data_IF_345127171599
#
_entry.id   IF_345127171599
#
_cell.length_a   1.000
_cell.length_b   1.000
_cell.length_c   1.000
_cell.angle_alpha   90.00
_cell.angle_beta   90.00
_cell.angle_gamma   90.00
#
_symmetry.space_group_name_H-M   'P 1'
#
loop_
_entity.id
_entity.type
_entity.pdbx_description
1 polymer ?
#
# COMPACT_ATOMS: atom_id res chain seq x y z
N UNK A 1 -47.60 22.35 35.71
CA UNK A 1 -48.05 21.08 36.08
C UNK A 1 -48.75 20.63 34.94
N UNK A 2 -48.26 19.69 34.43
CA UNK A 2 -48.97 18.20 33.42
C UNK A 2 -47.75 17.74 32.80
N UNK A 3 -47.75 16.35 33.29
CA UNK A 3 -46.97 15.72 33.44
C UNK A 3 -47.19 14.68 32.16
N UNK A 4 -46.24 14.43 31.19
CA UNK A 4 -46.26 12.97 29.74
C UNK A 4 -45.67 12.15 30.26
N UNK A 5 -46.57 10.90 30.35
CA UNK A 5 -46.09 10.03 30.92
C UNK A 5 -45.10 8.96 30.16
N UNK A 6 -44.07 8.23 30.44
CA UNK A 6 -42.92 7.20 30.03
C UNK A 6 -44.16 5.77 29.27
N UNK A 7 -43.24 5.36 28.67
CA UNK A 7 -43.79 4.14 28.01
C UNK A 7 -42.55 3.14 27.91
N UNK A 8 -42.59 2.17 28.67
CA UNK A 8 -41.27 0.78 28.87
C UNK A 8 -42.11 0.08 27.68
N UNK A 9 -41.54 -0.36 26.65
CA UNK A 9 -41.15 -1.67 25.87
C UNK A 9 -40.34 -2.63 26.26
N UNK A 10 -40.96 -4.32 26.84
CA UNK A 10 -40.45 -4.83 27.33
C UNK A 10 -40.46 -6.14 25.90
N UNK A 11 -38.86 -6.19 25.92
CA UNK A 11 -38.13 -6.97 25.02
C UNK A 11 -38.12 -8.76 25.33
N UNK A 12 -38.70 -9.21 24.69
CA UNK A 12 -38.59 -10.94 25.50
C UNK A 12 -37.50 -11.23 24.33
N UNK A 13 -36.68 -11.97 24.15
CA UNK A 13 -35.66 -12.90 23.65
C UNK A 13 -36.22 -14.27 24.09
N UNK A 14 -36.56 -15.11 22.92
CA UNK A 14 -36.78 -15.94 22.61
C UNK A 14 -35.44 -16.11 21.58
N UNK A 15 -35.27 -18.05 21.90
CA UNK A 15 -33.41 -18.19 21.62
C UNK A 15 -33.94 -19.35 20.83
N UNK A 16 -34.13 -19.64 19.53
CA UNK A 16 -34.15 -20.90 19.06
C UNK A 16 -33.13 -21.76 18.64
N UNK A 17 -32.69 -23.23 19.27
CA UNK A 17 -31.84 -23.62 18.60
C UNK A 17 -31.80 -24.70 17.56
N UNK A 18 -30.15 -24.42 16.98
CA UNK A 18 -30.11 -25.20 15.43
C UNK A 18 -29.17 -26.00 15.19
N UNK A 19 -29.76 -27.50 15.06
CA UNK A 19 -29.16 -28.37 15.15
C UNK A 19 -28.39 -28.40 13.74
N UNK A 20 -27.34 -29.85 13.97
CA UNK A 20 -26.09 -29.88 12.48
C UNK A 20 -26.28 -30.61 11.28
N UNK A 21 -26.82 -29.80 10.13
CA UNK A 21 -27.08 -30.51 9.26
C UNK A 21 -25.50 -30.85 8.42
N UNK A 22 -25.58 -31.99 8.11
CA UNK A 22 -24.51 -32.49 7.25
C UNK A 22 -24.88 -32.19 5.79
N UNK A 23 -23.30 -31.91 4.90
CA UNK A 23 -23.55 -32.11 3.57
C UNK A 23 -21.60 -31.46 3.40
N UNK A 24 -21.19 -33.14 3.03
CA UNK A 24 -20.83 -33.55 1.97
C UNK A 24 -19.50 -32.52 0.88
N UNK A 25 -18.68 -33.39 0.68
CA UNK A 25 -17.45 -32.72 0.18
C UNK A 25 -17.82 -33.24 -1.84
N UNK A 26 -17.20 -32.43 -2.40
CA UNK A 26 -17.85 -33.14 -4.29
C UNK A 26 -16.18 -32.15 -4.91
N UNK A 27 -15.60 -32.69 -5.11
CA UNK A 27 -14.35 -31.44 -6.54
C UNK A 27 -13.52 -32.20 -6.84
N UNK A 28 -13.47 -32.91 -7.68
CA UNK A 28 -12.39 -33.84 -8.53
C UNK A 28 -12.96 -34.22 -9.71
N UNK A 29 -12.69 -33.77 -10.40
CA UNK A 29 -13.09 -33.88 -12.07
C UNK A 29 -12.59 -33.34 -13.18
N UNK A 30 -11.15 -32.88 -13.48
CA UNK A 30 -10.87 -32.81 -14.77
C UNK A 30 -10.09 -34.15 -15.65
N UNK A 31 -10.61 -34.32 -16.50
CA UNK A 31 -9.49 -35.72 -16.81
C UNK A 31 -8.70 -34.55 -18.66
N UNK A 32 -7.42 -35.79 -18.43
CA UNK A 32 -6.48 -35.15 -19.78
C UNK A 32 -7.42 -35.56 -21.37
N UNK A 33 -6.51 -34.71 -22.08
CA UNK A 33 -6.24 -35.71 -23.18
C UNK A 33 -5.38 -35.13 -24.22
N UNK A 34 -4.30 -35.76 -24.17
CA UNK A 34 -3.64 -35.90 -25.84
C UNK A 34 -3.21 -35.02 -26.66
N UNK A 35 -1.54 -34.71 -27.12
CA UNK A 35 -1.00 -34.55 -28.07
C UNK A 35 0.44 -35.12 -28.04
N UNK A 36 0.25 -36.10 -29.39
CA UNK A 36 2.15 -36.37 -29.63
C UNK A 36 1.87 -36.51 -30.92
N UNK A 37 3.58 -35.92 -31.13
CA UNK A 37 3.85 -36.49 -31.79
C UNK A 37 5.60 -36.02 -32.35
N UNK A 38 6.34 -37.21 -32.58
CA UNK A 38 7.55 -37.57 -33.46
C UNK A 38 9.10 -35.99 -32.91
N UNK A 39 9.69 -36.19 -33.11
CA UNK A 39 11.02 -37.38 -33.18
C UNK A 39 12.02 -37.46 -34.38
N UNK A 40 13.02 -36.47 -34.09
CA UNK A 40 14.85 -35.83 -34.41
C UNK A 40 15.68 -36.26 -33.78
N UNK A 41 16.88 -37.17 -33.88
CA UNK A 41 18.16 -37.18 -32.55
C UNK A 41 19.16 -36.81 -33.85
N UNK A 42 20.19 -35.86 -33.50
CA UNK A 42 21.78 -35.26 -33.49
C UNK A 42 22.24 -34.59 -32.70
N UNK A 43 23.23 -34.30 -32.27
CA UNK A 43 24.12 -34.30 -31.41
C UNK A 43 24.66 -33.27 -30.83
N UNK A 44 24.68 -33.42 -29.25
CA UNK A 44 25.19 -32.23 -28.28
C UNK A 44 26.59 -31.78 -28.55
N UNK A 45 26.69 -30.76 -28.39
CA UNK A 45 27.42 -29.44 -28.18
C UNK A 45 26.81 -28.51 -27.44
N UNK A 46 27.69 -27.93 -26.11
CA UNK A 46 27.47 -27.02 -24.89
C UNK A 46 26.55 -26.22 -25.00
N UNK A 47 25.76 -25.88 -24.72
CA UNK A 47 24.91 -24.63 -24.09
C UNK A 47 25.52 -24.05 -23.41
N UNK A 48 25.38 -22.28 -23.23
CA UNK A 48 25.65 -21.49 -21.93
C UNK A 48 24.94 -21.97 -21.10
N UNK A 49 24.81 -21.72 -19.65
CA UNK A 49 24.51 -21.80 -18.78
C UNK A 49 23.32 -20.64 -18.28
N UNK A 50 21.89 -20.92 -18.46
CA UNK A 50 21.06 -20.53 -18.27
C UNK A 50 20.93 -19.71 -17.19
N UNK A 51 21.19 -18.86 -16.72
CA UNK A 51 21.04 -18.51 -15.03
C UNK A 51 19.58 -18.56 -14.99
N UNK A 52 19.72 -19.28 -13.68
CA UNK A 52 18.29 -19.34 -13.11
C UNK A 52 17.96 -18.06 -12.39
N UNK A 53 17.33 -17.08 -12.30
CA UNK A 53 16.22 -16.19 -11.96
C UNK A 53 15.53 -16.90 -10.99
N UNK A 54 15.68 -17.76 -10.30
CA UNK A 54 15.01 -18.69 -9.41
C UNK A 54 15.32 -18.13 -7.69
N UNK A 55 14.90 -16.77 -7.53
CA UNK A 55 15.13 -16.40 -5.99
C UNK A 55 13.57 -17.02 -5.29
N UNK A 56 14.06 -17.94 -4.54
CA UNK A 56 13.04 -18.62 -4.34
C UNK A 56 12.35 -18.80 -2.69
N UNK A 57 11.46 -17.57 -2.82
CA UNK A 57 11.27 -16.99 -1.61
C UNK A 57 11.38 -17.57 -0.25
N UNK A 58 12.04 -17.44 0.66
CA UNK A 58 12.70 -17.94 1.85
C UNK A 58 10.92 -18.89 2.77
N UNK A 59 11.03 -20.39 2.77
CA UNK A 59 9.94 -21.01 3.57
C UNK A 59 9.44 -19.89 4.70
N UNK A 60 8.39 -20.09 5.39
CA UNK A 60 7.70 -19.68 6.32
C UNK A 60 8.75 -19.95 7.43
N UNK A 61 9.58 -19.56 8.29
CA UNK A 61 10.17 -19.89 9.16
C UNK A 61 9.49 -19.68 10.43
N UNK A 62 8.95 -20.64 11.35
CA UNK A 62 8.37 -20.68 12.21
C UNK A 62 8.46 -19.34 13.30
N UNK A 63 7.72 -18.80 13.37
CA UNK A 63 7.94 -17.79 14.66
C UNK A 63 7.88 -17.97 16.03
N UNK A 64 8.72 -18.56 16.70
CA UNK A 64 8.63 -19.30 18.43
C UNK A 64 9.43 -18.45 19.28
N UNK A 65 10.38 -16.92 18.76
CA UNK A 65 10.68 -15.82 19.53
C UNK A 65 11.59 -15.07 18.67
N UNK A 66 11.73 -14.39 19.68
CA UNK A 66 12.33 -12.70 18.93
C UNK A 66 13.69 -13.06 18.26
N UNK A 67 14.90 -13.72 18.32
CA UNK A 67 15.75 -14.13 17.63
C UNK A 67 15.15 -14.78 15.98
N UNK A 68 14.44 -15.54 16.28
CA UNK A 68 13.42 -16.06 14.58
C UNK A 68 13.30 -14.94 13.72
N UNK A 69 11.96 -14.15 14.96
CA UNK A 69 11.38 -13.10 14.30
C UNK A 69 12.30 -11.98 13.87
N UNK A 70 13.26 -10.98 14.26
CA UNK A 70 14.13 -10.97 14.26
C UNK A 70 15.46 -11.02 12.75
N UNK A 71 15.68 -12.24 12.61
CA UNK A 71 16.35 -12.83 11.53
C UNK A 71 15.48 -13.47 10.42
N UNK A 72 13.95 -13.43 10.46
CA UNK A 72 13.40 -13.31 9.48
C UNK A 72 13.15 -11.98 8.93
N UNK A 73 13.28 -11.06 9.60
CA UNK A 73 13.14 -9.17 9.09
C UNK A 73 14.56 -9.28 8.49
N UNK A 74 15.74 -9.27 9.52
CA UNK A 74 16.98 -9.26 8.78
C UNK A 74 17.12 -9.65 7.19
N UNK A 75 16.62 -11.02 7.17
CA UNK A 75 16.61 -11.85 5.76
C UNK A 75 15.71 -10.73 4.94
N UNK A 76 14.79 -10.54 5.03
CA UNK A 76 14.29 -9.58 4.19
C UNK A 76 14.61 -8.47 3.59
N UNK A 77 15.30 -7.34 4.80
CA UNK A 77 15.51 -6.35 4.71
C UNK A 77 16.81 -6.63 3.63
N UNK A 78 17.79 -7.71 3.75
CA UNK A 78 18.94 -7.90 2.04
C UNK A 78 18.36 -7.81 1.36
N UNK A 79 16.84 -8.42 0.94
CA UNK A 79 16.88 -8.54 -0.17
C UNK A 79 15.46 -7.28 -0.54
N UNK A 80 15.15 -5.90 -0.52
CA UNK A 80 14.59 -5.05 -0.46
C UNK A 80 15.30 -4.36 -1.90
N UNK A 81 13.84 -4.36 -2.51
CA UNK A 81 13.98 -3.20 -4.37
C UNK A 81 14.72 -2.01 -4.05
N UNK A 82 15.67 -1.92 -3.62
CA UNK A 82 16.28 -0.51 -3.58
C UNK A 82 15.82 0.32 -4.58
N UNK A 83 16.33 0.45 -5.89
CA UNK A 83 15.92 0.83 -7.50
C UNK A 83 14.24 0.98 -6.84
N UNK A 84 13.21 1.05 -6.75
CA UNK A 84 12.25 1.13 -6.89
C UNK A 84 11.48 1.73 -5.34
N UNK A 85 12.81 1.68 -4.51
CA UNK A 85 12.51 2.76 -3.07
C UNK A 85 12.78 4.02 -3.44
N UNK A 86 13.98 3.94 -4.20
CA UNK A 86 14.82 5.43 -4.81
C UNK A 86 13.73 6.26 -5.61
N UNK A 87 12.74 5.24 -6.57
CA UNK A 87 12.63 5.75 -7.31
C UNK A 87 10.89 6.65 -7.44
N UNK A 88 10.54 5.70 -5.94
CA UNK A 88 9.41 6.45 -5.03
C UNK A 88 9.89 7.59 -4.37
N UNK A 89 11.04 7.76 -4.33
CA UNK A 89 11.78 9.23 -3.35
C UNK A 89 12.01 10.64 -4.69
N UNK A 90 12.26 9.37 -5.81
CA UNK A 90 12.42 10.83 -6.98
C UNK A 90 10.89 11.18 -7.52
N UNK A 91 10.11 10.10 -7.38
CA UNK A 91 8.70 10.81 -7.83
C UNK A 91 7.81 11.61 -6.91
N UNK A 92 8.28 11.46 -5.30
CA UNK A 92 8.07 12.28 -4.43
C UNK A 92 8.67 13.68 -4.88
N UNK A 93 9.96 13.72 -4.50
CA UNK A 93 10.68 15.06 -5.21
C UNK A 93 10.18 15.63 -6.37
N UNK A 94 9.63 14.87 -7.15
CA UNK A 94 9.09 15.79 -8.19
C UNK A 94 8.09 16.33 -8.16
N UNK A 95 7.36 15.61 -7.53
CA UNK A 95 5.75 16.00 -6.81
C UNK A 95 6.18 17.43 -6.66
N UNK A 96 6.66 17.58 -5.74
CA UNK A 96 6.93 18.53 -4.66
C UNK A 96 7.92 19.69 -5.21
N UNK A 97 8.47 19.78 -6.30
CA UNK A 97 8.53 20.41 -7.23
C UNK A 97 7.86 21.26 -8.32
N UNK A 98 6.90 20.27 -8.61
CA UNK A 98 6.01 20.45 -9.72
C UNK A 98 4.56 21.03 -8.75
N UNK A 99 5.01 21.30 -7.37
CA UNK A 99 3.96 22.43 -6.66
C UNK A 99 2.30 21.04 -6.81
N UNK A 100 2.52 19.44 -6.97
CA UNK A 100 1.45 18.83 -7.03
C UNK A 100 0.83 18.08 -5.40
N UNK A 101 0.43 17.48 -5.76
CA UNK A 101 -0.34 16.74 -4.54
C UNK A 101 -0.22 15.45 -4.41
N UNK A 102 -0.03 15.53 -2.89
CA UNK A 102 0.16 13.75 -2.55
C UNK A 102 -1.02 13.26 -1.58
N UNK A 103 -1.84 12.03 -1.90
CA UNK A 103 -2.46 11.36 -1.41
C UNK A 103 -2.46 10.17 -0.60
N UNK A 104 -2.40 10.55 0.77
CA UNK A 104 -2.06 8.36 1.25
C UNK A 104 -3.08 7.98 1.80
N UNK A 105 -3.18 6.96 1.38
CA UNK A 105 -4.04 5.67 2.04
C UNK A 105 -4.00 4.65 2.13
N UNK A 106 -4.74 3.51 3.32
CA UNK A 106 -4.46 2.51 3.90
C UNK A 106 -5.07 1.93 4.73
N UNK A 107 -5.13 0.76 5.00
CA UNK A 107 -6.00 0.14 6.38
C UNK A 107 -5.13 -0.34 7.55
N UNK A 108 -5.47 -0.26 9.15
CA UNK A 108 -5.08 -0.63 10.34
C UNK A 108 -3.86 -0.34 10.28
N UNK A 109 -2.80 -0.79 10.10
CA UNK A 109 -1.22 -0.61 10.76
C UNK A 109 -1.03 0.48 9.57
N UNK A 110 -1.46 -0.32 8.08
CA UNK A 110 -0.80 0.83 6.89
C UNK A 110 -2.02 2.18 6.90
N UNK A 111 -2.83 2.51 7.78
CA UNK A 111 -3.87 3.89 7.78
C UNK A 111 -2.76 4.64 9.06
N UNK A 112 -2.81 3.96 9.42
CA UNK A 112 -1.45 4.77 10.91
C UNK A 112 -0.02 4.98 9.97
N UNK A 113 0.22 4.41 9.32
CA UNK A 113 1.74 4.67 8.51
C UNK A 113 1.32 6.14 7.17
N UNK A 114 0.08 5.76 6.45
CA UNK A 114 -0.19 6.54 5.72
C UNK A 114 -0.17 8.04 6.54
N UNK A 115 -0.97 8.31 7.97
CA UNK A 115 -1.26 8.82 8.58
C UNK A 115 0.36 10.21 8.77
N UNK A 116 0.86 9.20 9.16
CA UNK A 116 2.60 8.87 9.69
C UNK A 116 3.48 9.65 8.36
N UNK A 117 3.60 9.07 7.59
CA UNK A 117 4.13 9.45 6.04
C UNK A 117 3.74 10.80 5.53
N UNK A 118 2.09 11.18 5.79
CA UNK A 118 1.86 12.75 5.26
C UNK A 118 2.30 13.60 6.60
N UNK A 119 2.54 13.08 8.06
CA UNK A 119 3.09 14.08 9.04
C UNK A 119 4.43 14.19 8.65
N UNK A 120 5.29 13.20 8.42
CA UNK A 120 6.61 13.55 7.84
C UNK A 120 7.26 14.44 6.81
N UNK A 121 6.12 13.82 5.41
CA UNK A 121 6.75 14.83 4.44
C UNK A 121 6.04 16.31 4.73
N UNK A 122 4.97 16.77 5.39
CA UNK A 122 4.00 17.54 5.60
C UNK A 122 5.25 18.80 6.50
N UNK A 123 5.02 18.25 7.47
CA UNK A 123 6.25 19.04 8.80
C UNK A 123 7.31 18.78 8.52
N UNK A 124 7.86 17.41 8.14
CA UNK A 124 9.39 17.13 8.35
C UNK A 124 10.48 17.39 7.18
N UNK A 125 9.54 17.99 6.06
CA UNK A 125 10.18 18.85 4.93
C UNK A 125 10.08 20.40 4.81
N UNK A 126 9.50 20.75 5.75
CA UNK A 126 9.32 22.08 5.75
C UNK A 126 10.43 22.93 5.90
N UNK A 127 11.62 23.16 5.62
CA UNK A 127 12.73 23.79 5.87
C UNK A 127 12.24 25.42 5.80
N UNK A 128 13.06 26.11 6.17
CA UNK A 128 13.24 27.52 5.74
C UNK A 128 13.79 28.11 4.54
N UNK A 129 12.56 29.13 3.72
CA UNK A 129 13.04 29.48 2.25
C UNK A 129 12.87 28.25 1.25
N UNK A 130 12.01 27.14 1.63
CA UNK A 130 11.56 26.36 0.54
C UNK A 130 9.80 26.75 0.90
N UNK A 131 9.26 25.79 -0.53
CA UNK A 131 7.91 25.22 -0.22
C UNK A 131 7.53 23.94 0.41
N UNK A 132 6.08 24.22 0.42
CA UNK A 132 5.58 23.44 1.34
C UNK A 132 4.95 22.17 0.94
N UNK A 133 5.36 20.60 1.14
CA UNK A 133 5.08 19.61 0.42
C UNK A 133 3.20 19.36 0.68
N UNK A 134 2.74 19.62 -0.45
CA UNK A 134 1.20 18.81 -0.40
C UNK A 134 0.64 17.88 -0.41
N UNK A 135 0.58 17.70 0.74
CA UNK A 135 0.43 16.51 1.08
C UNK A 135 -1.28 16.14 2.21
N UNK A 136 -1.69 15.24 2.02
CA UNK A 136 -2.84 14.84 2.62
C UNK A 136 -3.17 13.25 2.84
N UNK A 137 -3.31 12.92 4.06
CA UNK A 137 -3.75 11.36 4.37
C UNK A 137 -5.54 11.36 4.37
N UNK A 138 -6.17 10.57 3.35
CA UNK A 138 -7.39 9.93 3.44
C UNK A 138 -7.59 9.14 4.65
N UNK A 139 -6.97 9.21 6.05
CA UNK A 139 -7.73 7.79 6.67
C UNK A 139 -7.12 9.08 7.96
N UNK A 140 -7.45 10.34 8.06
CA UNK A 140 -7.66 10.93 9.41
C UNK A 140 -8.51 11.82 9.81
N UNK A 141 -9.18 11.56 8.46
CA UNK A 141 -11.08 12.60 8.75
C UNK A 141 -12.03 11.50 8.87
N UNK A 142 -11.75 10.85 10.74
CA UNK A 142 -12.96 9.66 10.91
C UNK A 142 -14.19 10.23 10.67
N UNK A 143 -14.84 11.36 11.14
CA UNK A 143 -16.39 11.61 11.03
C UNK A 143 -16.80 11.40 8.96
N UNK A 144 -15.71 11.79 7.92
CA UNK A 144 -15.95 11.34 6.43
C UNK A 144 -15.95 10.08 5.91
N UNK A 145 -15.15 8.85 6.62
CA UNK A 145 -14.96 7.79 6.42
C UNK A 145 -15.80 7.18 6.87
N UNK A 146 -16.45 7.24 7.96
CA UNK A 146 -17.42 6.73 8.70
C UNK A 146 -18.56 6.92 8.44
N UNK A 147 -18.91 8.16 7.35
CA UNK A 147 -20.17 8.68 6.69
C UNK A 147 -20.09 7.58 5.16
N UNK A 148 -18.97 8.01 4.81
CA UNK A 148 -18.36 6.80 3.40
C UNK A 148 -19.28 5.26 3.40
N UNK A 149 -18.73 5.20 4.44
CA UNK A 149 -19.13 3.64 5.01
C UNK A 149 -20.21 3.32 5.50
N UNK A 150 -20.94 4.14 6.18
CA UNK A 150 -22.38 3.96 6.64
C UNK A 150 -23.40 4.12 5.34
N UNK A 151 -23.30 5.40 5.13
CA UNK A 151 -24.35 5.77 4.45
C UNK A 151 -24.15 5.28 2.90
N UNK A 152 -22.98 5.03 2.27
CA UNK A 152 -22.68 3.75 0.83
C UNK A 152 -21.98 3.11 1.23
N UNK A 153 -20.90 2.75 1.04
CA UNK A 153 -19.94 1.63 1.12
C UNK A 153 -18.31 1.89 1.62
N UNK A 154 -18.32 0.88 2.58
CA UNK A 154 -16.78 0.95 2.98
C UNK A 154 -15.49 0.73 1.38
N UNK A 155 -15.75 0.10 0.77
CA UNK A 155 -14.86 0.05 -0.42
C UNK A 155 -14.75 1.05 -0.91
N UNK A 156 -15.69 2.17 -0.90
CA UNK A 156 -15.75 3.62 -1.58
C UNK A 156 -14.83 4.59 -1.05
N UNK A 157 -14.58 4.08 0.59
CA UNK A 157 -14.07 5.13 1.31
C UNK A 157 -13.20 6.07 1.14
N UNK A 158 -11.84 5.45 0.14
CA UNK A 158 -11.03 6.64 0.06
C UNK A 158 -11.00 6.50 -1.54
N UNK A 159 -11.61 6.33 -2.67
CA UNK A 159 -12.27 6.72 -3.97
C UNK A 159 -13.23 7.82 -3.95
N UNK A 160 -14.06 7.85 -2.60
CA UNK A 160 -14.96 8.98 -2.91
C UNK A 160 -14.28 10.51 -2.02
N UNK A 161 -13.08 9.96 -1.07
CA UNK A 161 -12.25 11.24 -0.65
C UNK A 161 -11.63 12.07 -1.85
N UNK A 162 -10.67 11.16 -2.42
CA UNK A 162 -9.39 11.11 -2.92
C UNK A 162 -10.17 11.85 -4.66
N UNK A 163 -11.70 11.77 -5.02
CA UNK A 163 -12.14 12.03 -6.14
C UNK A 163 -12.45 13.65 -5.98
N UNK A 164 -12.63 14.21 -4.82
CA UNK A 164 -12.45 15.57 -4.48
C UNK A 164 -11.81 16.16 -4.56
N UNK A 165 -10.18 16.17 -5.05
CA UNK A 165 -9.48 17.10 -4.54
C UNK A 165 -8.24 16.27 -5.78
N UNK A 166 -8.01 15.12 -5.89
CA UNK A 166 -7.18 14.83 -7.25
C UNK A 166 -7.04 15.35 -8.60
N UNK A 167 -5.79 15.62 -8.90
CA UNK A 167 -5.91 16.75 -10.14
C UNK A 167 -4.56 15.26 -11.30
N UNK A 168 -4.62 15.47 -12.55
CA UNK A 168 -3.49 15.08 -13.77
C UNK A 168 -2.28 15.22 -12.79
N UNK A 169 -1.37 14.38 -12.91
CA UNK A 169 0.14 14.47 -12.00
C UNK A 169 0.14 14.79 -10.81
N UNK A 170 -0.90 14.57 -10.01
CA UNK A 170 -0.64 14.49 -8.58
C UNK A 170 -0.40 12.78 -8.21
N UNK A 171 -0.28 13.11 -6.87
CA UNK A 171 0.54 11.54 -6.62
C UNK A 171 -0.69 10.44 -5.66
N UNK A 172 -1.13 9.06 -6.07
CA UNK A 172 -2.42 8.53 -4.97
C UNK A 172 -1.29 7.49 -4.79
N UNK A 173 -0.89 7.83 -3.48
CA UNK A 173 0.14 6.49 -2.89
C UNK A 173 -0.94 5.56 -1.99
N UNK A 174 -0.91 4.41 -2.36
CA UNK A 174 -1.38 3.20 -1.48
C UNK A 174 -0.47 2.75 -0.77
N UNK A 175 -0.78 2.28 0.61
CA UNK A 175 -0.13 2.06 1.16
C UNK A 175 -1.22 -0.11 1.75
N UNK A 176 -0.82 -1.46 1.07
CA UNK A 176 -1.80 -2.58 1.63
C UNK A 176 -0.70 -3.61 1.51
N UNK A 177 -0.54 -4.18 2.87
CA UNK A 177 0.06 -5.10 3.10
C UNK A 177 0.25 -6.58 2.45
N UNK A 178 -1.41 -6.62 1.88
CA UNK A 178 -1.43 -8.00 0.90
C UNK A 178 -1.99 -7.44 -0.53
N UNK A 179 -2.03 -5.86 -0.44
CA UNK A 179 -2.33 -5.50 -2.02
C UNK A 179 -3.97 -5.96 -2.67
N UNK A 180 -4.74 -6.17 -2.30
CA UNK A 180 -5.88 -6.99 -1.61
C UNK A 180 -7.65 -6.03 -2.00
N UNK A 181 -7.12 -4.90 -0.63
CA UNK A 181 -8.07 -4.48 -0.48
C UNK A 181 -9.15 -3.90 -0.82
N UNK A 182 -10.59 -4.11 -1.25
CA UNK A 182 -11.17 -3.10 -2.29
C UNK A 182 -10.99 -1.94 -2.41
N UNK A 183 -11.45 -1.15 -1.21
CA UNK A 183 -11.34 0.36 -0.80
C UNK A 183 -9.91 1.26 -1.27
N UNK A 184 -8.80 0.60 -1.09
CA UNK A 184 -7.24 0.67 -1.70
C UNK A 184 -7.51 0.44 -3.30
N UNK A 185 -7.99 -0.66 -3.27
CA UNK A 185 -7.97 -0.54 -5.35
C UNK A 185 -8.77 0.32 -5.77
N UNK A 186 -9.61 0.80 -5.55
CA UNK A 186 -10.84 1.64 -5.80
C UNK A 186 -10.23 2.94 -5.79
N UNK A 187 -9.96 3.78 -4.83
CA UNK A 187 -8.88 4.46 -4.79
C UNK A 187 -8.28 5.15 -5.59
N UNK A 188 -7.40 3.97 -6.00
CA UNK A 188 -6.04 3.99 -6.68
C UNK A 188 -6.70 3.93 -8.47
N UNK A 189 -7.59 2.94 -8.44
CA UNK A 189 -8.85 3.14 -10.04
C UNK A 189 -9.02 4.75 -10.49
N UNK A 190 -9.89 5.42 -8.88
CA UNK A 190 -9.87 6.81 -9.37
C UNK A 190 -8.54 7.89 -9.43
N UNK A 191 -7.51 7.55 -9.06
CA UNK A 191 -6.63 8.26 -9.23
C UNK A 191 -5.87 7.72 -10.67
N UNK A 192 -6.01 6.89 -11.16
CA UNK A 192 -5.29 6.35 -12.56
C UNK A 192 -6.66 7.03 -13.59
N UNK A 193 -8.14 7.40 -12.85
CA UNK A 193 -9.15 7.92 -14.32
C UNK A 193 -8.61 9.43 -14.35
N UNK A 194 -8.12 9.49 -12.89
CA UNK A 194 -7.93 11.27 -12.93
C UNK A 194 -6.48 11.99 -13.44
N UNK A 195 -5.72 10.64 -14.08
CA UNK A 195 -4.54 10.97 -14.69
C UNK A 195 -3.15 11.43 -13.59
N UNK A 196 -3.32 10.52 -12.19
CA UNK A 196 -2.50 10.64 -11.61
C UNK A 196 -1.66 9.91 -11.62
N UNK A 197 -0.59 9.92 -10.71
CA UNK A 197 0.48 8.47 -10.62
C UNK A 197 0.56 7.97 -9.67
N UNK A 198 0.14 6.55 -10.02
CA UNK A 198 -0.21 5.79 -8.39
C UNK A 198 1.18 4.87 -8.34
N UNK A 199 1.31 5.19 -6.57
CA UNK A 199 2.24 4.56 -6.25
C UNK A 199 1.38 3.25 -5.37
N UNK A 200 2.00 2.55 -5.17
CA UNK A 200 1.57 0.93 -3.87
C UNK A 200 2.77 0.71 -3.02
N UNK A 201 2.59 0.37 -1.78
CA UNK A 201 3.35 0.40 -0.61
C UNK A 201 2.71 -1.61 -0.38
N UNK A 202 3.43 -2.45 -0.58
CA UNK A 202 2.83 -3.99 -0.20
C UNK A 202 3.74 -4.87 -0.36
N UNK A 203 3.30 -6.54 0.14
CA UNK A 203 4.03 -7.78 0.62
C UNK A 203 3.51 -8.41 -0.24
N UNK A 204 3.66 -9.85 -0.16
CA UNK A 204 3.62 -11.02 -0.62
C UNK A 204 3.94 -10.97 -2.06
N UNK A 205 3.01 -10.88 -2.84
CA UNK A 205 3.55 -11.20 -4.71
C UNK A 205 2.28 -9.83 -5.07
N UNK A 206 2.09 -9.25 -4.08
CA UNK A 206 1.79 -7.48 -4.63
C UNK A 206 0.34 -7.35 -4.88
N UNK A 207 -0.70 -8.80 -4.77
CA UNK A 207 -2.16 -8.98 -5.37
C UNK A 207 -2.55 -8.19 -6.19
N UNK A 208 -3.39 -7.49 -6.53
CA UNK A 208 -4.04 -6.74 -7.19
C UNK A 208 -3.52 -5.29 -7.93
N UNK A 209 -3.29 -4.76 -6.36
CA UNK A 209 -2.60 -3.77 -6.50
C UNK A 209 -1.46 -3.02 -7.59
N UNK A 210 -0.78 -4.15 -7.58
CA UNK A 210 0.47 -4.46 -8.43
C UNK A 210 0.00 -3.53 -9.69
N UNK A 211 -1.23 -4.24 -10.62
CA UNK A 211 -1.90 -3.90 -11.58
C UNK A 211 -2.34 -2.16 -11.73
N UNK A 212 -2.49 -2.06 -10.79
CA UNK A 212 -3.25 -0.37 -10.40
C UNK A 212 -2.12 0.57 -9.99
N UNK A 213 -0.83 -0.14 -9.84
CA UNK A 213 -0.17 1.48 -10.01
C UNK A 213 1.08 1.56 -10.95
N UNK A 214 1.63 3.22 -10.98
CA UNK A 214 2.50 3.24 -11.95
C UNK A 214 3.87 2.09 -11.18
N UNK A 215 3.90 2.61 -10.40
CA UNK A 215 4.80 2.05 -9.59
C UNK A 215 4.49 1.43 -8.34
N UNK A 216 4.82 -0.06 -8.30
CA UNK A 216 4.95 -0.45 -6.58
C UNK A 216 6.12 -1.59 -6.36
N UNK A 217 6.37 -0.96 -5.06
CA UNK A 217 7.35 -1.85 -4.10
C UNK A 217 6.68 -2.58 -3.32
N UNK A 218 7.21 -4.05 -3.62
CA UNK A 218 6.86 -5.53 -2.88
C UNK A 218 7.66 -5.63 -2.29
N UNK A 219 7.83 -5.76 -0.88
CA UNK A 219 8.25 -6.04 0.25
C UNK A 219 8.25 -7.89 -0.18
N UNK A 220 9.21 -8.26 -0.32
CA UNK A 220 9.46 -10.02 -0.55
C UNK A 220 9.53 -10.67 0.92
N UNK A 221 8.76 -10.30 1.40
CA UNK A 221 8.05 -11.08 2.96
C UNK A 221 6.60 -11.81 2.39
N UNK A 222 6.32 -13.03 3.13
CA UNK A 222 4.94 -13.45 3.32
C UNK A 222 4.25 -13.32 4.79
N UNK A 223 5.13 -12.58 5.32
CA UNK A 223 4.97 -12.10 6.62
C UNK A 223 4.37 -10.89 7.02
N UNK A 224 2.97 -10.78 7.27
CA UNK A 224 2.51 -9.53 7.74
C UNK A 224 2.95 -8.24 8.57
N UNK A 225 3.36 -8.80 10.17
CA UNK A 225 4.46 -7.83 10.37
C UNK A 225 5.57 -7.76 9.97
N UNK A 226 6.35 -8.57 9.48
CA UNK A 226 7.75 -8.29 8.82
C UNK A 226 7.04 -7.10 7.31
N UNK A 227 6.44 -7.28 7.02
CA UNK A 227 6.32 -6.16 6.02
C UNK A 227 5.54 -5.18 6.60
N UNK A 228 5.06 -4.74 7.65
CA UNK A 228 4.37 -3.64 8.33
C UNK A 228 5.62 -3.03 8.76
N UNK A 229 6.66 -3.30 9.51
CA UNK A 229 7.81 -3.33 10.03
C UNK A 229 8.73 -2.96 8.66
N UNK A 230 8.77 -3.32 7.66
CA UNK A 230 9.59 -2.72 6.12
C UNK A 230 8.88 -1.70 5.07
N UNK A 231 7.29 -1.78 5.94
CA UNK A 231 6.67 -0.54 5.19
C UNK A 231 7.35 0.78 5.97
N UNK A 232 7.21 1.08 7.06
CA UNK A 232 7.56 1.68 8.06
C UNK A 232 8.75 2.42 7.68
N UNK A 233 9.99 1.12 8.09
CA UNK A 233 11.45 1.54 7.39
C UNK A 233 11.41 2.23 5.81
N UNK A 234 11.05 1.27 5.16
CA UNK A 234 10.96 2.22 3.53
C UNK A 234 10.17 3.87 3.93
N UNK A 235 9.40 3.97 4.67
CA UNK A 235 8.86 5.23 4.36
C UNK A 235 9.44 6.15 4.81
N UNK A 236 10.51 5.56 5.82
CA UNK A 236 11.43 6.92 6.26
C UNK A 236 12.55 6.84 5.48
N UNK A 237 12.95 5.77 5.04
CA UNK A 237 14.18 5.88 3.95
C UNK A 237 14.27 6.98 3.21
N UNK A 238 12.63 7.13 2.52
CA UNK A 238 11.92 7.62 1.33
C UNK A 238 11.90 9.49 1.81
N UNK A 239 11.38 9.54 3.01
CA UNK A 239 11.07 10.67 3.72
C UNK A 239 12.94 11.30 3.96
N UNK A 240 13.57 10.24 4.54
CA UNK A 240 15.31 10.99 4.58
C UNK A 240 15.53 11.38 3.18
N UNK A 241 15.65 10.63 2.16
CA UNK A 241 15.90 11.19 0.96
C UNK A 241 15.36 12.03 0.62
N UNK A 242 14.11 12.31 0.48
CA UNK A 242 13.54 13.96 -0.08
C UNK A 242 13.76 15.01 0.79
N UNK A 243 13.39 14.69 1.89
CA UNK A 243 14.04 16.14 2.70
C UNK A 243 15.76 16.36 2.62
N UNK A 244 16.24 15.58 2.36
CA UNK A 244 17.73 15.83 2.59
C UNK A 244 17.63 16.56 0.65
N UNK A 245 17.12 16.06 0.12
CA UNK A 245 17.66 16.19 -1.47
C UNK A 245 17.06 18.12 -1.21
N UNK A 246 15.41 18.16 -0.69
CA UNK A 246 14.55 19.56 -0.67
C UNK A 246 15.50 20.38 0.23
N UNK A 247 16.62 20.50 1.32
CA UNK A 247 17.34 21.23 2.26
C UNK A 247 18.90 21.12 1.00
N UNK A 248 19.16 20.63 0.20
CA UNK A 248 19.95 21.11 -0.51
C UNK A 248 20.13 21.75 -1.96
N UNK A 249 18.55 21.64 -2.15
CA UNK A 249 17.87 23.04 -2.84
C UNK A 249 17.97 24.10 -2.63
N UNK A 250 17.58 24.15 -1.48
CA UNK A 250 17.65 25.35 -0.27
C UNK A 250 18.70 25.99 -0.58
N UNK A 251 19.75 25.40 0.10
CA UNK A 251 21.31 26.00 0.18
C UNK A 251 21.33 26.25 -1.57
N UNK A 252 21.38 25.31 -2.11
CA UNK A 252 22.32 26.25 -3.52
C UNK A 252 21.59 27.06 -4.25
N UNK A 253 20.44 27.30 -4.02
CA UNK A 253 19.62 28.26 -4.42
C UNK A 253 20.06 30.18 -3.91
N UNK A 254 20.54 30.48 -4.89
CA UNK A 254 21.78 31.81 -4.77
C UNK A 254 20.93 32.70 -3.58
N UNK A 255 21.64 33.38 -2.98
CA UNK A 255 21.12 33.92 -1.96
C UNK A 255 21.19 35.83 -2.45
N UNK A 256 19.92 35.81 -3.56
CA UNK A 256 19.49 37.09 -3.67
C UNK A 256 18.41 37.39 -4.31
N UNK A 257 17.12 37.82 -3.50
CA UNK A 257 16.26 38.85 -3.43
C UNK A 257 15.86 39.50 -2.56
N UNK A 258 16.16 40.12 -1.49
CA UNK A 258 15.95 40.52 -0.07
C UNK A 258 16.86 42.11 -0.66
N UNK A 259 16.87 42.82 -1.07
CA UNK A 259 16.97 44.44 -0.94
C UNK A 259 16.16 44.69 -2.62
N UNK A 260 15.08 45.30 -2.56
CA UNK A 260 14.21 46.30 -3.24
C UNK A 260 12.51 46.80 -2.15
#
# INVERSE_FOLDING_TARGET
>A
MRESRKAHANIRLETESLGPEKHRSDCLGISQEHRQNAGATIPMTSSPQRLSVGGCCPALTEIDGAETYFRGLSRTLQHLPHPAIDEVARVLLQTYQEHRAVFLFGNGGSAALASHLACDLGKGTAVNGTGRFRVLSLTDNVPLMTAWANDSRYEDIFAEQIRNFIQPGDVAFAISGGGNSPNVLNGLQVGREAGAYNIGLTGYQGGKMKALCDLCVVVPSENMQVIEDLHLSISHCVFSVVRNQISQLASAAPAHACDS
#
